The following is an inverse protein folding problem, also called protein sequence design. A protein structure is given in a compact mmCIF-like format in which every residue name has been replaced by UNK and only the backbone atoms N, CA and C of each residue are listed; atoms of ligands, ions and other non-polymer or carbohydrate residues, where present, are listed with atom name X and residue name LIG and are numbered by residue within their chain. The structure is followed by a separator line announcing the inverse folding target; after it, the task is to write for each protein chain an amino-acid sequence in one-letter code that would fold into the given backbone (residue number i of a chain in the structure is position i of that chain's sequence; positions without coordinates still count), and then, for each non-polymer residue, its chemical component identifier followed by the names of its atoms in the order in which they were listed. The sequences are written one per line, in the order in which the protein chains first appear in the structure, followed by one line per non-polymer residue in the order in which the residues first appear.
data_IF_342848800651
#
_entry.id   IF_342848800651
#
_cell.length_a   1.000
_cell.length_b   1.000
_cell.length_c   1.000
_cell.angle_alpha   90.00
_cell.angle_beta   90.00
_cell.angle_gamma   90.00
#
_symmetry.space_group_name_H-M   'P 1'
#
loop_
_entity.id
_entity.type
_entity.pdbx_description
1 polymer ?
#
# COMPACT_ATOMS: atom_id res chain seq x y z
N UNK A 1 12.58 -30.76 -7.33
CA UNK A 1 12.54 -29.15 -7.49
C UNK A 1 13.74 -28.22 -6.00
N UNK A 2 14.40 -27.71 -6.25
CA UNK A 2 15.25 -27.16 -5.22
C UNK A 2 14.43 -26.18 -5.40
N UNK A 3 14.74 -25.05 -4.17
CA UNK A 3 14.34 -23.68 -3.81
C UNK A 3 15.45 -23.36 -3.06
N UNK A 4 15.93 -22.09 -2.90
CA UNK A 4 16.95 -21.42 -2.15
C UNK A 4 15.53 -20.21 -1.54
N UNK A 5 15.37 -19.94 -0.13
CA UNK A 5 14.88 -18.96 0.47
C UNK A 5 15.97 -18.37 1.57
N UNK A 6 16.39 -17.25 0.54
CA UNK A 6 16.94 -16.30 1.79
C UNK A 6 17.43 -15.01 1.21
N UNK A 7 17.29 -14.04 1.97
CA UNK A 7 18.33 -12.52 1.38
C UNK A 7 19.98 -12.73 1.27
N UNK A 8 20.40 -12.56 0.46
CA UNK A 8 21.74 -12.77 0.16
C UNK A 8 22.20 -11.80 0.42
N UNK A 9 22.81 -11.55 1.49
CA UNK A 9 23.91 -10.36 1.88
C UNK A 9 25.02 -10.82 2.11
N UNK A 10 25.43 -12.32 2.24
CA UNK A 10 26.62 -12.77 2.69
C UNK A 10 27.47 -14.59 0.98
N UNK A 11 28.12 -14.29 1.24
CA UNK A 11 28.35 -15.59 0.34
C UNK A 11 28.22 -16.88 -0.18
N UNK A 12 27.56 -17.71 -1.03
CA UNK A 12 27.28 -18.49 -1.00
C UNK A 12 28.13 -19.73 -1.21
N UNK A 13 28.69 -20.63 0.22
CA UNK A 13 29.42 -21.29 -0.15
C UNK A 13 28.36 -23.01 -0.12
N UNK A 14 28.41 -24.02 -0.95
CA UNK A 14 27.48 -24.56 -1.15
C UNK A 14 26.33 -25.00 -2.07
N UNK A 15 26.82 -24.58 -3.31
CA UNK A 15 25.69 -24.48 -4.57
C UNK A 15 26.61 -24.48 -5.64
N UNK A 16 27.19 -25.60 -6.80
CA UNK A 16 27.54 -25.26 -7.70
C UNK A 16 26.93 -23.78 -8.95
N UNK A 17 27.25 -23.03 -8.94
CA UNK A 17 26.62 -21.73 -9.51
C UNK A 17 26.37 -22.09 -11.36
N UNK A 18 27.05 -22.96 -11.75
CA UNK A 18 27.00 -23.83 -13.26
C UNK A 18 25.16 -24.30 -13.96
N UNK A 19 24.38 -25.05 -12.76
CA UNK A 19 23.00 -25.35 -13.21
C UNK A 19 21.83 -24.12 -11.99
N UNK A 20 22.38 -23.28 -11.52
CA UNK A 20 21.05 -22.44 -11.24
C UNK A 20 20.52 -21.54 -11.43
N UNK A 21 19.21 -21.32 -11.74
CA UNK A 21 18.85 -20.03 -12.59
C UNK A 21 18.17 -18.55 -11.62
N UNK A 22 18.76 -18.10 -11.64
CA UNK A 22 17.36 -17.07 -11.21
C UNK A 22 15.79 -16.91 -11.39
N UNK A 23 15.08 -16.95 -10.37
CA UNK A 23 13.67 -17.28 -10.55
C UNK A 23 13.23 -15.98 -10.30
N UNK A 24 13.29 -15.48 -9.03
CA UNK A 24 13.16 -14.06 -8.61
C UNK A 24 13.83 -13.26 -7.90
N UNK A 25 14.33 -11.50 -8.05
CA UNK A 25 14.63 -11.26 -6.73
C UNK A 25 14.04 -9.65 -6.76
N UNK A 26 14.43 -9.47 -5.24
CA UNK A 26 13.47 -8.04 -4.63
C UNK A 26 13.82 -6.90 -5.46
N UNK A 27 13.53 -5.77 -5.72
CA UNK A 27 13.77 -4.53 -6.07
C UNK A 27 14.21 -4.36 -5.55
N UNK A 28 15.64 -3.25 -5.43
CA UNK A 28 16.38 -2.25 -4.59
C UNK A 28 15.08 -1.27 -4.23
N UNK A 29 15.45 -0.66 -2.71
CA UNK A 29 14.63 0.21 -2.23
C UNK A 29 14.76 1.56 -2.60
N UNK A 30 13.94 2.57 -3.26
CA UNK A 30 13.49 3.43 -3.80
C UNK A 30 14.90 4.57 -3.31
N UNK A 31 15.97 5.54 -3.97
CA UNK A 31 16.65 5.94 -3.63
C UNK A 31 16.26 7.66 -2.74
N UNK A 32 15.17 7.72 -2.89
CA UNK A 32 14.74 8.45 -2.14
C UNK A 32 13.51 7.71 -1.07
N UNK A 33 14.07 7.64 0.30
CA UNK A 33 13.30 6.97 0.86
C UNK A 33 12.30 7.73 1.61
N UNK A 34 10.78 7.12 1.44
CA UNK A 34 9.51 7.53 2.26
C UNK A 34 9.69 7.66 3.67
N UNK A 35 8.85 8.64 3.98
CA UNK A 35 7.81 8.31 5.38
C UNK A 35 8.05 6.94 6.26
N UNK A 36 7.53 6.39 4.98
CA UNK A 36 7.25 4.98 5.69
C UNK A 36 8.14 3.53 4.63
N UNK A 37 9.21 4.25 4.31
CA UNK A 37 9.97 2.60 3.85
C UNK A 37 9.00 2.01 3.08
N UNK A 38 8.33 2.68 2.06
CA UNK A 38 7.90 2.63 0.74
C UNK A 38 8.56 1.92 0.10
N UNK A 39 7.87 0.23 -0.67
CA UNK A 39 9.21 0.01 -2.40
C UNK A 39 8.25 0.84 -3.02
N UNK A 40 9.31 0.52 -4.14
CA UNK A 40 9.27 2.03 -5.56
C UNK A 40 8.03 1.84 -5.95
N UNK A 41 7.42 -0.06 -6.30
CA UNK A 41 5.78 -0.18 -6.48
C UNK A 41 4.92 0.08 -5.48
N UNK A 42 5.05 0.00 -4.56
CA UNK A 42 4.31 0.70 -3.10
C UNK A 42 3.84 2.01 -3.20
N UNK A 43 4.57 3.30 -3.53
CA UNK A 43 4.50 4.03 -3.88
C UNK A 43 3.67 4.72 -4.80
N UNK A 44 3.43 3.93 -5.64
CA UNK A 44 2.87 3.75 -7.30
C UNK A 44 1.50 3.98 -6.65
N UNK A 45 1.20 3.01 -6.00
CA UNK A 45 -0.38 2.48 -5.73
C UNK A 45 -1.26 3.91 -5.41
N UNK A 46 -1.20 4.49 -5.15
CA UNK A 46 -1.82 5.78 -4.06
C UNK A 46 -1.98 6.93 -5.48
N UNK A 47 -0.89 6.80 -6.81
CA UNK A 47 -1.22 8.20 -7.39
C UNK A 47 -2.10 8.48 -7.63
N UNK A 48 -2.76 9.77 -7.92
CA UNK A 48 -3.87 9.98 -8.99
C UNK A 48 -3.22 10.54 -10.12
N UNK A 49 -3.15 10.27 -10.78
CA UNK A 49 -2.56 10.62 -12.55
C UNK A 49 -3.65 11.33 -13.50
N UNK A 50 -3.20 12.52 -13.79
CA UNK A 50 -4.25 13.25 -14.21
C UNK A 50 -5.08 12.43 -15.57
N UNK A 51 -6.92 12.73 -15.48
CA UNK A 51 -7.37 11.97 -16.03
C UNK A 51 -7.69 10.11 -15.36
N UNK A 52 -6.62 10.11 -14.45
CA UNK A 52 -7.01 8.71 -13.88
C UNK A 52 -8.34 9.03 -13.06
N UNK A 53 -8.45 10.15 -12.57
CA UNK A 53 -9.66 10.78 -11.14
C UNK A 53 -10.84 10.16 -11.90
N UNK A 54 -11.38 10.83 -13.27
CA UNK A 54 -12.57 11.10 -13.48
C UNK A 54 -13.17 9.85 -14.28
N UNK A 55 -12.18 8.95 -14.26
CA UNK A 55 -12.61 7.19 -14.29
C UNK A 55 -12.67 6.33 -13.16
N UNK A 56 -12.43 6.55 -12.18
CA UNK A 56 -12.29 5.97 -10.76
C UNK A 56 -13.76 6.10 -10.20
N UNK A 57 -14.55 4.74 -9.62
CA UNK A 57 -15.33 4.78 -8.98
C UNK A 57 -15.28 5.74 -7.81
N UNK A 58 -16.75 6.36 -7.08
CA UNK A 58 -16.48 6.94 -5.52
C UNK A 58 -15.72 6.38 -4.62
N UNK A 59 -16.00 4.98 -4.79
CA UNK A 59 -14.99 3.92 -3.73
C UNK A 59 -13.66 3.49 -3.45
N UNK A 60 -12.78 3.91 -4.56
CA UNK A 60 -11.50 3.81 -4.94
C UNK A 60 -10.69 4.63 -3.64
N UNK A 61 -9.69 3.58 -3.08
CA UNK A 61 -8.66 3.95 -1.93
C UNK A 61 -8.07 5.28 -2.65
N UNK A 62 -7.69 5.66 -3.68
CA UNK A 62 -6.74 6.82 -4.04
C UNK A 62 -7.89 8.09 -3.69
N UNK A 63 -9.03 8.33 -3.49
CA UNK A 63 -9.81 9.15 -3.38
C UNK A 63 -10.43 9.24 -1.97
N UNK A 64 -9.82 8.42 -0.59
CA UNK A 64 -10.23 8.77 0.34
C UNK A 64 -9.23 9.72 1.23
N UNK A 65 -10.13 10.77 1.25
CA UNK A 65 -9.67 12.15 2.17
C UNK A 65 -8.70 12.26 3.17
N UNK A 66 -8.56 11.06 4.17
CA UNK A 66 -7.92 11.00 5.68
C UNK A 66 -6.55 10.65 4.83
N UNK A 67 -6.45 9.54 4.27
CA UNK A 67 -5.24 8.95 3.65
C UNK A 67 -4.28 10.20 2.72
N UNK A 68 -5.02 11.06 1.48
CA UNK A 68 -4.70 11.85 0.97
C UNK A 68 -3.51 13.24 2.04
N UNK A 69 -4.63 13.25 3.12
CA UNK A 69 -3.89 14.43 3.88
C UNK A 69 -2.75 14.17 4.72
N UNK A 70 -2.77 12.67 5.06
CA UNK A 70 -1.51 11.72 5.56
C UNK A 70 -0.47 12.19 5.01
N UNK A 71 -1.09 11.52 3.11
CA UNK A 71 0.83 12.05 2.67
C UNK A 71 0.79 13.54 2.50
N UNK A 72 -0.01 14.03 2.36
CA UNK A 72 0.58 15.63 2.49
C UNK A 72 1.29 15.86 3.67
N UNK A 73 1.26 15.13 4.43
CA UNK A 73 1.95 15.39 6.02
C UNK A 73 0.80 16.46 6.49
N UNK A 74 -0.29 16.52 6.41
CA UNK A 74 -1.62 17.13 6.86
C UNK A 74 -2.08 16.38 8.17
N UNK A 75 -1.80 15.96 9.06
CA UNK A 75 -1.75 15.37 10.20
C UNK A 75 -3.18 15.81 10.91
N UNK A 76 -3.44 16.23 11.12
CA UNK A 76 -4.70 16.99 11.88
C UNK A 76 -5.88 16.73 10.97
N UNK A 77 -5.80 17.06 9.69
CA UNK A 77 -7.11 17.05 8.93
C UNK A 77 -7.17 15.61 8.33
N UNK A 78 -6.19 14.93 8.34
CA UNK A 78 -6.03 13.28 8.41
C UNK A 78 -6.59 12.67 9.04
N UNK A 79 -6.80 13.59 10.51
CA UNK A 79 -7.57 12.49 12.04
C UNK A 79 -8.76 13.11 11.98
N UNK A 80 -8.73 13.97 11.34
CA UNK A 80 -10.35 15.09 11.60
C UNK A 80 -11.19 14.28 10.14
N UNK A 81 -10.60 13.83 9.25
CA UNK A 81 -11.30 12.92 7.94
C UNK A 81 -11.70 11.81 8.58
N UNK A 82 -10.69 11.12 9.11
CA UNK A 82 -10.94 9.36 9.27
C UNK A 82 -11.62 9.00 10.45
N UNK A 83 -12.10 10.47 11.85
CA UNK A 83 -13.08 9.87 12.96
C UNK A 83 -14.25 10.66 12.11
N UNK A 84 -14.44 11.18 11.07
CA UNK A 84 -15.57 11.76 9.69
C UNK A 84 -16.19 9.88 9.34
N UNK A 85 -15.33 9.89 8.38
CA UNK A 85 -15.36 8.59 7.80
C UNK A 85 -16.10 6.91 8.79
N UNK A 86 -15.08 6.98 9.50
CA UNK A 86 -15.26 5.78 10.47
C UNK A 86 -16.92 6.07 11.18
N UNK A 87 -17.31 7.20 12.04
CA UNK A 87 -18.65 7.87 12.49
C UNK A 87 -19.92 7.34 11.43
N UNK A 88 -19.32 7.78 10.22
CA UNK A 88 -20.76 7.25 9.16
C UNK A 88 -20.53 5.51 9.25
N UNK A 89 -19.73 5.11 8.61
CA UNK A 89 -19.65 4.04 8.61
C UNK A 89 -20.34 3.44 9.68
N UNK A 90 -19.82 3.40 11.21
CA UNK A 90 -20.26 2.75 12.09
C UNK A 90 -22.01 3.11 12.20
N UNK A 91 -22.26 4.47 12.20
CA UNK A 91 -23.80 4.86 11.36
C UNK A 91 -24.54 3.77 10.72
N UNK A 92 -24.10 3.47 9.96
CA UNK A 92 -24.50 3.00 8.96
C UNK A 92 -24.56 1.81 9.08
N UNK A 93 -23.80 0.82 9.44
CA UNK A 93 -23.63 -0.18 9.87
C UNK A 93 -24.76 -0.29 11.52
N UNK A 94 -24.80 0.54 12.49
CA UNK A 94 -26.16 0.45 12.97
C UNK A 94 -27.82 0.14 12.45
N UNK A 95 -27.74 1.72 11.64
CA UNK A 95 -29.25 1.48 10.98
C UNK A 95 -29.32 -0.01 10.13
N UNK A 96 -28.46 -0.54 9.95
CA UNK A 96 -28.58 -1.90 8.64
C UNK A 96 -28.71 -2.91 9.61
N UNK A 97 -28.00 -3.03 10.53
CA UNK A 97 -28.20 -3.88 11.40
C UNK A 97 -29.60 -3.88 12.44
N UNK A 98 -30.27 -2.92 12.43
CA UNK A 98 -31.26 -2.55 13.31
C UNK A 98 -32.37 -2.51 12.62
N UNK A 99 -32.63 -2.27 10.58
CA UNK A 99 -33.74 -2.87 10.08
C UNK A 99 -33.94 -3.80 9.17
N UNK A 100 -32.76 -5.16 9.78
CA UNK A 100 -33.08 -6.39 9.47
C UNK A 100 -33.25 -7.40 10.39
N UNK A 101 -33.97 -6.73 11.51
CA UNK A 101 -34.85 -7.48 12.81
C UNK A 101 -35.95 -7.23 12.96
#
# INVERSE_FOLDING_TARGET
MYYISGDFSGKLKDCNPSNASLLWKRDKPPPNLTRYNLTSFAITLNELTPGLQEKLPPTDSRLRPDQRHLENGEYDRANAEKQRLERRQRMVCFHLLHFHV
#
